data_IF_563032323992
#
_entry.id   IF_563032323992
#
_cell.length_a   1.000
_cell.length_b   1.000
_cell.length_c   1.000
_cell.angle_alpha   90.00
_cell.angle_beta   90.00
_cell.angle_gamma   90.00
#
_symmetry.space_group_name_H-M   'P 1'
#
loop_
_entity.id
_entity.type
_entity.pdbx_description
1 polymer ?
#
# COMPACT_ATOMS: atom_id res chain seq x y z
N UNK A 1 5.20 22.10 -32.70
CA UNK A 1 5.77 21.72 -31.42
C UNK A 1 4.43 21.45 -30.55
N UNK A 2 4.57 20.89 -29.67
CA UNK A 2 3.57 20.68 -28.87
C UNK A 2 4.05 21.20 -27.25
N UNK A 3 3.00 22.31 -27.08
CA UNK A 3 3.48 23.06 -25.78
C UNK A 3 2.68 22.27 -24.24
N UNK A 4 3.29 21.27 -23.61
CA UNK A 4 2.75 21.05 -22.41
C UNK A 4 2.23 22.62 -22.11
N UNK A 5 0.67 22.18 -21.62
CA UNK A 5 -0.35 23.19 -20.90
C UNK A 5 -0.31 22.35 -19.49
N UNK A 6 0.05 23.15 -17.92
CA UNK A 6 0.36 22.74 -16.67
C UNK A 6 -0.66 23.01 -16.38
N UNK A 7 -1.47 23.85 -16.82
CA UNK A 7 -3.11 24.22 -16.26
C UNK A 7 -4.09 23.04 -16.51
N UNK A 8 -4.73 22.99 -15.07
CA UNK A 8 -5.87 21.94 -14.82
C UNK A 8 -7.05 22.54 -14.87
N UNK A 9 -8.13 21.99 -14.80
CA UNK A 9 -9.59 22.53 -15.15
C UNK A 9 -10.49 22.11 -13.56
N UNK A 10 -9.53 21.83 -12.44
CA UNK A 10 -9.76 21.47 -11.25
C UNK A 10 -8.20 21.66 -10.37
N UNK A 11 -8.63 21.60 -9.15
CA UNK A 11 -7.39 21.48 -8.01
C UNK A 11 -7.04 20.21 -8.21
N UNK A 12 -5.60 20.13 -7.95
CA UNK A 12 -5.11 18.60 -7.82
C UNK A 12 -5.70 18.13 -6.51
N UNK A 13 -5.37 16.92 -6.31
CA UNK A 13 -5.82 16.03 -5.44
C UNK A 13 -4.66 15.83 -4.30
N UNK A 14 -4.69 15.91 -2.77
CA UNK A 14 -4.10 16.37 -2.10
C UNK A 14 -2.59 15.06 -2.41
N UNK A 15 -1.76 15.47 -1.89
CA UNK A 15 -0.74 14.22 -1.62
C UNK A 15 -1.14 13.04 -0.27
N UNK A 16 -1.36 13.69 0.33
CA UNK A 16 -1.84 12.89 1.65
C UNK A 16 -3.24 11.59 1.21
N UNK A 17 -3.93 12.03 -0.25
CA UNK A 17 -5.47 11.46 -0.64
C UNK A 17 -4.47 10.15 -1.90
N UNK A 18 -3.52 10.34 -1.92
CA UNK A 18 -2.64 9.64 -2.82
C UNK A 18 -3.04 7.47 -2.94
N UNK A 19 -3.40 7.46 -1.41
CA UNK A 19 -3.39 5.79 -0.62
C UNK A 19 -4.90 5.79 -0.87
N UNK A 20 -5.93 6.79 -1.75
CA UNK A 20 -7.02 6.63 -1.96
C UNK A 20 -7.07 5.86 -3.42
N UNK A 21 -6.48 6.65 -4.13
CA UNK A 21 -5.95 6.11 -5.67
C UNK A 21 -5.59 5.10 -6.00
N UNK A 22 -6.24 3.67 -6.41
CA UNK A 22 -5.76 2.59 -7.02
C UNK A 22 -4.17 2.19 -8.01
N UNK A 23 -4.37 3.32 -8.47
CA UNK A 23 -2.95 3.27 -9.59
C UNK A 23 -1.54 4.13 -8.74
N UNK A 24 -2.06 4.75 -7.51
CA UNK A 24 -1.42 5.24 -6.58
C UNK A 24 -0.70 4.15 -5.23
N UNK A 25 -1.67 3.04 -5.18
CA UNK A 25 -1.59 1.83 -3.81
C UNK A 25 -0.51 1.14 -4.72
N UNK A 26 0.62 0.53 -3.72
CA UNK A 26 1.64 -0.10 -4.37
C UNK A 26 2.54 -0.14 -2.65
N UNK A 27 2.78 -1.67 -2.26
CA UNK A 27 3.28 -2.49 -1.24
C UNK A 27 4.75 -2.48 -2.31
N UNK A 28 5.65 -1.78 -1.97
CA UNK A 28 7.37 -2.06 -2.45
C UNK A 28 7.52 -3.14 -1.77
N UNK A 29 8.91 -3.95 -2.32
CA UNK A 29 9.01 -5.10 -1.97
C UNK A 29 10.13 -5.38 -0.50
N UNK A 30 9.94 -4.06 0.03
CA UNK A 30 10.71 -4.03 1.42
C UNK A 30 9.61 -4.25 2.60
N UNK A 31 8.35 -3.22 2.46
CA UNK A 31 7.30 -3.96 2.78
C UNK A 31 6.64 -5.03 2.86
N UNK A 32 6.94 -5.57 1.29
CA UNK A 32 6.49 -6.88 1.60
C UNK A 32 6.64 -7.87 2.09
N UNK A 33 8.30 -7.93 1.91
CA UNK A 33 9.73 -8.58 2.65
C UNK A 33 8.92 -8.22 4.34
N UNK A 34 8.42 -7.44 4.82
CA UNK A 34 8.45 -6.97 6.30
C UNK A 34 6.95 -7.86 6.68
N UNK A 35 5.58 -7.45 5.33
CA UNK A 35 4.13 -8.21 5.77
C UNK A 35 4.51 -9.67 5.52
N UNK A 36 5.64 -9.90 4.79
CA UNK A 36 5.27 -11.71 4.53
C UNK A 36 5.92 -12.26 6.10
N UNK A 37 7.41 -11.62 6.48
CA UNK A 37 8.16 -12.32 7.99
C UNK A 37 6.86 -12.32 8.95
N UNK A 38 5.99 -11.38 8.99
CA UNK A 38 5.35 -11.06 9.86
C UNK A 38 4.01 -12.10 9.88
N UNK A 39 3.66 -12.22 8.51
CA UNK A 39 2.62 -13.41 8.71
C UNK A 39 2.66 -14.76 8.84
N UNK A 40 3.86 -15.32 8.55
CA UNK A 40 5.00 -16.04 8.88
C UNK A 40 5.24 -16.76 10.65
N UNK A 41 5.13 -14.92 10.80
CA UNK A 41 5.38 -15.18 12.11
C UNK A 41 3.74 -15.04 13.58
N UNK A 42 2.50 -15.70 12.26
CA UNK A 42 1.27 -15.56 12.59
C UNK A 42 0.49 -14.17 12.87
N UNK A 43 1.27 -12.98 13.08
CA UNK A 43 0.16 -11.66 12.95
C UNK A 43 -0.82 -11.91 11.79
N UNK A 44 -1.68 -11.62 13.03
CA UNK A 44 -3.02 -10.81 12.04
C UNK A 44 -2.43 -10.14 10.89
N UNK A 45 -3.48 -9.63 9.89
CA UNK A 45 -3.36 -8.61 9.03
C UNK A 45 -3.64 -7.09 9.61
N UNK A 46 -4.79 -6.93 10.47
CA UNK A 46 -4.57 -6.02 11.44
C UNK A 46 -3.43 -5.28 12.44
N UNK A 47 -3.21 -6.46 13.02
CA UNK A 47 -1.38 -5.98 13.61
C UNK A 47 -0.59 -5.42 12.95
N UNK A 48 -0.60 -6.35 11.68
CA UNK A 48 0.58 -5.66 10.46
C UNK A 48 0.54 -4.36 10.07
N UNK A 49 -0.75 -4.07 9.70
CA UNK A 49 -1.60 -2.70 9.62
C UNK A 49 -0.85 -1.79 10.50
N UNK A 50 -1.25 -1.90 11.86
CA UNK A 50 -1.14 -1.36 13.35
C UNK A 50 -0.11 -0.97 13.47
N UNK A 51 1.31 -1.88 13.32
CA UNK A 51 2.85 -1.85 13.02
C UNK A 51 3.30 -0.95 11.69
N UNK A 52 2.52 -0.56 10.54
CA UNK A 52 2.92 0.27 9.92
C UNK A 52 2.62 1.52 9.80
N UNK A 53 1.56 1.60 10.26
CA UNK A 53 0.88 2.74 10.54
C UNK A 53 1.95 3.18 12.22
N UNK A 54 1.99 2.79 13.21
CA UNK A 54 3.40 2.89 14.20
C UNK A 54 4.56 3.53 13.61
N UNK A 55 5.18 2.99 12.54
CA UNK A 55 6.42 3.18 11.74
C UNK A 55 6.12 4.61 11.31
N UNK A 56 4.98 4.68 10.55
CA UNK A 56 4.73 5.40 9.23
C UNK A 56 4.12 7.25 9.81
N UNK A 57 3.75 7.21 11.54
CA UNK A 57 3.08 7.85 12.07
C UNK A 57 1.61 8.19 11.47
N UNK A 58 0.92 7.03 11.21
CA UNK A 58 -0.46 6.87 10.90
C UNK A 58 -1.05 6.10 10.00
N UNK A 59 -1.94 5.94 10.07
CA UNK A 59 -2.55 4.80 8.83
C UNK A 59 -2.83 5.43 7.12
N UNK A 60 -2.56 7.09 7.34
CA UNK A 60 -2.72 7.86 6.14
C UNK A 60 -1.42 8.16 5.13
N UNK A 61 -0.28 7.68 6.08
CA UNK A 61 1.17 7.96 5.71
C UNK A 61 1.95 6.91 4.97
N UNK A 62 1.29 5.69 4.59
CA UNK A 62 2.16 4.32 3.53
C UNK A 62 1.09 4.12 2.74
N UNK A 63 1.59 3.47 1.36
CA UNK A 63 1.05 3.91 0.92
C UNK A 63 0.02 2.76 0.03
N UNK A 64 -0.50 1.72 1.24
CA UNK A 64 -1.06 0.54 0.68
C UNK A 64 -2.67 1.06 1.83
N UNK A 65 -3.73 -0.20 1.62
CA UNK A 65 -4.72 -0.46 2.83
C UNK A 65 -4.61 -1.34 2.92
N UNK A 66 -5.23 -1.86 3.97
CA UNK A 66 -5.48 -3.37 4.25
C UNK A 66 -6.18 -4.27 3.18
N UNK A 67 -7.10 -4.39 2.87
CA UNK A 67 -7.24 -4.64 1.24
C UNK A 67 -5.76 -5.19 0.48
N UNK A 68 -4.69 -4.71 0.09
CA UNK A 68 -3.74 -4.50 -0.65
C UNK A 68 -2.77 -6.12 0.44
N UNK A 69 -2.64 -5.69 1.62
CA UNK A 69 -2.43 -6.35 2.30
C UNK A 69 -2.83 -7.99 2.41
N UNK A 70 -4.24 -8.12 2.51
CA UNK A 70 -4.70 -9.25 2.08
C UNK A 70 -4.56 -10.17 0.50
N UNK A 71 -4.59 -9.53 -0.39
CA UNK A 71 -4.61 -9.93 -1.87
C UNK A 71 -3.30 -10.07 -2.21
N UNK A 72 -1.89 -9.48 -1.43
CA UNK A 72 -0.62 -9.67 -0.90
C UNK A 72 -0.36 -11.74 -0.59
N UNK A 73 -0.94 -11.29 0.86
CA UNK A 73 -1.27 -13.03 0.91
C UNK A 73 -1.72 -14.11 0.90
N UNK A 74 -3.11 -13.36 0.10
CA UNK A 74 -3.55 -14.99 -0.75
C UNK A 74 -3.24 -15.00 -2.59
N UNK A 75 -2.22 -14.01 -2.64
CA UNK A 75 -1.38 -13.96 -3.82
C UNK A 75 -0.25 -15.30 -3.47
N UNK A 76 0.46 -14.72 -2.73
CA UNK A 76 1.61 -15.47 -1.98
C UNK A 76 0.89 -17.21 -1.45
N UNK A 77 -0.26 -17.19 -0.75
CA UNK A 77 -0.48 -18.89 -0.61
C UNK A 77 -0.66 -19.72 -1.88
N UNK A 78 -1.29 -18.72 -3.20
CA UNK A 78 -1.55 -19.43 -4.36
C UNK A 78 -0.44 -19.82 -4.78
N UNK A 79 0.56 -18.59 -4.81
CA UNK A 79 2.37 -19.28 -5.80
C UNK A 79 2.60 -20.97 -5.09
N UNK A 80 2.23 -20.54 -3.34
CA UNK A 80 2.81 -21.96 -2.59
C UNK A 80 1.74 -23.21 -3.14
N UNK A 81 0.49 -22.86 -3.80
CA UNK A 81 -0.24 -23.88 -3.99
C UNK A 81 0.34 -24.59 -5.07
N UNK A 82 1.15 -25.50 -5.44
CA UNK A 82 1.61 -26.48 -6.52
C UNK A 82 0.61 -27.44 -7.17
#
# INVERSE_FOLDING_TARGET
MKTFVQDHNHDLTLPASTNVLAVHRNINEGDKAHIHSMHEAEFQTSQIMGFFAYLSSGYRSFHFIKKDVYNYIDDVHRSRIV
#
